data_IF_271482015915
#
_entry.id   IF_271482015915
#
_cell.length_a   1.000
_cell.length_b   1.000
_cell.length_c   1.000
_cell.angle_alpha   90.00
_cell.angle_beta   90.00
_cell.angle_gamma   90.00
#
_symmetry.space_group_name_H-M   'P 1'
#
loop_
_entity.id
_entity.type
_entity.pdbx_description
1 polymer ?
#
# COMPACT_ATOMS: atom_id res chain seq x y z
N UNK A 1 13.07 71.78 4.26
CA UNK A 1 14.23 71.08 4.03
C UNK A 1 14.33 69.66 4.71
N UNK A 2 13.95 68.57 4.19
CA UNK A 2 14.14 67.09 4.95
C UNK A 2 14.30 67.21 5.98
N UNK A 3 13.72 66.10 6.73
CA UNK A 3 14.13 64.38 6.72
C UNK A 3 12.69 63.79 7.00
N UNK A 4 12.91 63.07 5.81
CA UNK A 4 12.18 61.07 6.30
C UNK A 4 13.16 60.26 6.61
N UNK A 5 12.77 59.81 7.74
CA UNK A 5 12.92 58.53 8.67
C UNK A 5 12.65 57.01 7.71
N UNK A 6 13.55 56.60 6.93
CA UNK A 6 12.92 55.34 6.23
C UNK A 6 13.30 54.28 7.63
N UNK A 7 12.76 53.87 8.42
CA UNK A 7 12.77 52.56 8.81
C UNK A 7 12.55 51.52 8.05
N UNK A 8 13.73 50.71 7.45
CA UNK A 8 13.82 49.82 7.19
C UNK A 8 13.09 48.95 8.14
N UNK A 9 12.34 47.85 7.58
CA UNK A 9 12.19 46.35 8.09
C UNK A 9 12.96 45.21 7.35
N UNK A 10 13.86 44.95 8.46
CA UNK A 10 14.07 43.58 8.13
C UNK A 10 13.42 42.23 8.44
N UNK A 11 13.02 42.08 7.25
CA UNK A 11 11.89 41.27 7.23
C UNK A 11 12.55 39.92 7.65
N UNK A 12 13.17 39.18 8.20
CA UNK A 12 13.56 37.96 8.67
C UNK A 12 12.60 36.51 8.18
N UNK A 13 13.12 36.44 6.60
CA UNK A 13 12.51 34.95 6.22
C UNK A 13 12.91 33.92 7.14
N UNK A 14 12.00 33.69 8.26
CA UNK A 14 12.02 32.06 8.97
C UNK A 14 11.91 31.26 7.48
N UNK A 15 12.74 30.48 7.76
CA UNK A 15 13.16 29.33 6.57
C UNK A 15 11.62 28.50 7.05
N UNK A 16 10.43 28.81 6.93
CA UNK A 16 9.43 27.52 6.66
C UNK A 16 10.17 26.64 6.52
N UNK A 17 9.61 25.57 8.01
CA UNK A 17 10.07 24.25 8.09
C UNK A 17 9.47 23.79 6.40
N UNK A 18 10.05 22.96 5.72
CA UNK A 18 9.39 22.40 4.04
C UNK A 18 10.44 21.28 4.89
N UNK A 19 9.08 20.01 5.02
CA UNK A 19 9.01 18.63 5.74
C UNK A 19 9.99 18.44 4.37
N UNK A 20 11.19 17.40 4.02
CA UNK A 20 12.04 17.23 3.01
C UNK A 20 11.43 16.13 2.54
N UNK A 21 10.90 16.41 0.81
CA UNK A 21 10.57 15.22 0.07
C UNK A 21 11.49 14.27 -0.16
N UNK A 22 11.04 12.54 -0.47
CA UNK A 22 11.42 11.61 -0.78
C UNK A 22 11.07 11.75 -1.79
N UNK A 23 11.40 11.37 -3.44
CA UNK A 23 11.02 10.76 -4.18
C UNK A 23 11.61 9.95 -4.42
N UNK A 24 10.73 8.90 -4.94
CA UNK A 24 10.77 7.32 -5.40
C UNK A 24 10.98 7.72 -6.93
N UNK A 25 12.10 7.50 -7.18
CA UNK A 25 12.46 6.90 -8.79
C UNK A 25 12.09 5.88 -9.58
N UNK A 26 11.72 4.82 -8.37
CA UNK A 26 12.51 2.95 -9.44
C UNK A 26 11.23 2.03 -8.71
N UNK A 27 10.89 0.98 -9.28
CA UNK A 27 10.01 0.27 -9.10
C UNK A 27 10.38 -1.60 -9.50
N UNK A 28 9.84 -1.98 -8.59
CA UNK A 28 9.90 -3.51 -9.07
C UNK A 28 8.75 -4.25 -8.87
N UNK A 29 8.89 -4.84 -9.58
CA UNK A 29 6.96 -6.07 -9.74
C UNK A 29 6.90 -6.60 -8.48
N UNK A 30 5.83 -7.33 -8.01
CA UNK A 30 5.30 -8.06 -7.80
C UNK A 30 5.64 -9.68 -7.43
N UNK A 31 5.93 -9.94 -9.11
CA UNK A 31 6.13 -11.48 -9.47
C UNK A 31 7.60 -11.81 -9.29
N UNK A 32 8.30 -11.01 -8.55
CA UNK A 32 9.67 -11.25 -7.96
C UNK A 32 9.26 -12.03 -6.02
N UNK A 33 8.32 -11.88 -5.42
CA UNK A 33 7.91 -12.22 -4.25
C UNK A 33 6.85 -12.90 -4.53
N UNK A 34 6.44 -13.78 -5.50
CA UNK A 34 5.31 -14.33 -5.97
C UNK A 34 5.68 -15.74 -4.58
N UNK A 35 4.50 -16.58 -3.60
CA UNK A 35 4.66 -17.80 -3.08
C UNK A 35 3.94 -18.94 -4.36
N UNK A 36 4.23 -20.01 -3.35
CA UNK A 36 3.61 -21.05 -4.06
C UNK A 36 1.50 -20.94 -4.86
N UNK A 37 1.45 -21.18 -5.85
CA UNK A 37 0.09 -20.70 -6.34
C UNK A 37 -0.58 -22.08 -6.39
N UNK A 38 -2.12 -21.45 -5.60
CA UNK A 38 -2.48 -22.25 -5.40
C UNK A 38 -3.91 -22.03 -6.58
N UNK A 39 -4.69 -23.13 -6.91
CA UNK A 39 -5.36 -23.45 -7.70
C UNK A 39 -7.12 -23.99 -7.36
N UNK A 40 -8.22 -23.11 -7.07
CA UNK A 40 -9.43 -23.51 -6.27
C UNK A 40 -10.48 -22.84 -7.19
N UNK A 41 -11.67 -23.81 -6.80
CA UNK A 41 -12.95 -23.01 -7.48
C UNK A 41 -13.30 -22.02 -6.44
N UNK A 42 -13.09 -21.86 -5.30
CA UNK A 42 -13.21 -21.20 -4.15
C UNK A 42 -12.47 -20.27 -3.64
N UNK A 43 -12.96 -19.26 -3.37
CA UNK A 43 -11.60 -18.49 -2.38
C UNK A 43 -11.45 -19.54 -0.91
N UNK A 44 -9.80 -19.37 -0.82
CA UNK A 44 -9.38 -19.82 0.15
C UNK A 44 -9.24 -18.85 1.50
N UNK A 45 -9.87 -19.04 2.83
CA UNK A 45 -8.64 -17.85 3.77
C UNK A 45 -7.38 -18.42 4.26
N UNK A 46 -6.64 -17.49 4.38
CA UNK A 46 -5.31 -17.49 4.72
C UNK A 46 -5.14 -18.63 5.76
N UNK A 47 -6.03 -18.83 6.60
CA UNK A 47 -5.90 -19.80 7.50
C UNK A 47 -5.64 -21.12 6.86
N UNK A 48 -6.28 -21.42 5.40
CA UNK A 48 -6.20 -22.86 4.92
C UNK A 48 -5.21 -23.05 4.57
N UNK A 49 -4.28 -21.91 3.85
CA UNK A 49 -3.26 -21.72 3.10
C UNK A 49 -2.21 -21.80 4.13
N UNK A 50 -1.97 -22.02 5.52
CA UNK A 50 -1.14 -21.86 6.68
C UNK A 50 -0.71 -20.35 6.37
N UNK A 51 -1.06 -19.17 6.59
CA UNK A 51 -0.58 -17.62 5.96
C UNK A 51 -1.12 -17.41 7.50
N UNK A 52 0.19 -16.93 8.26
CA UNK A 52 -0.04 -16.21 9.20
C UNK A 52 -0.30 -15.20 9.58
N UNK A 53 0.46 -13.84 7.95
CA UNK A 53 0.11 -13.17 8.05
C UNK A 53 0.80 -12.10 7.06
N UNK A 54 0.72 -10.84 6.66
CA UNK A 54 0.92 -10.61 5.49
C UNK A 54 -0.16 -10.07 4.24
N UNK A 55 -0.02 -10.92 2.93
CA UNK A 55 -0.80 -10.67 1.71
C UNK A 55 -0.97 -11.86 0.78
N UNK A 56 -2.23 -12.02 0.39
CA UNK A 56 -2.48 -12.89 -0.74
C UNK A 56 -3.05 -11.63 -2.15
N UNK A 57 -2.52 -12.47 -3.12
CA UNK A 57 -2.98 -12.24 -4.51
C UNK A 57 -4.25 -13.09 -4.57
N UNK A 58 -5.38 -12.99 -4.73
CA UNK A 58 -6.67 -13.85 -5.44
C UNK A 58 -6.75 -12.88 -7.25
N UNK A 59 -6.55 -14.24 -8.20
CA UNK A 59 -6.81 -13.63 -8.89
C UNK A 59 -7.71 -14.51 -10.27
N UNK A 60 -8.58 -14.03 -10.97
CA UNK A 60 -9.51 -15.36 -11.58
C UNK A 60 -9.64 -13.86 -13.17
N UNK A 61 -10.42 -15.21 -14.09
CA UNK A 61 -11.21 -14.32 -15.53
C UNK A 61 -12.27 -13.56 -14.57
N UNK A 62 -12.96 -12.84 -15.12
CA UNK A 62 -14.26 -12.62 -15.14
C UNK A 62 -14.87 -11.96 -16.07
N UNK A 63 -16.53 -12.52 -16.29
CA UNK A 63 -17.21 -11.70 -17.37
C UNK A 63 -17.99 -10.58 -17.14
N UNK A 64 -18.06 -9.36 -17.59
CA UNK A 64 -18.44 -8.03 -17.43
C UNK A 64 -19.66 -7.85 -18.51
N UNK A 65 -21.25 -7.75 -18.30
CA UNK A 65 -22.30 -7.52 -18.93
C UNK A 65 -21.51 -5.73 -19.43
N UNK A 66 -22.55 -5.20 -20.35
CA UNK A 66 -22.32 -3.50 -20.62
C UNK A 66 -22.82 -3.23 -19.19
N UNK A 67 -22.26 -1.98 -19.15
CA UNK A 67 -22.26 -1.54 -18.15
C UNK A 67 -21.91 -1.34 -16.28
N UNK A 68 -21.31 -2.69 -16.70
CA UNK A 68 -20.24 -2.89 -15.42
C UNK A 68 -21.13 -3.94 -14.48
N UNK A 69 -20.89 -4.34 -13.05
CA UNK A 69 -21.61 -5.41 -11.78
C UNK A 69 -20.94 -5.10 -11.19
N UNK A 70 -21.98 -5.20 -9.84
CA UNK A 70 -21.80 -5.25 -8.70
C UNK A 70 -20.82 -6.50 -8.09
N UNK A 71 -19.31 -6.11 -8.13
CA UNK A 71 -18.49 -7.32 -7.27
C UNK A 71 -18.97 -7.06 -5.97
N UNK A 72 -19.08 -8.02 -5.40
CA UNK A 72 -19.70 -8.62 -3.74
C UNK A 72 -18.79 -9.68 -2.92
N UNK A 73 -18.46 -9.40 -2.02
CA UNK A 73 -17.53 -10.39 -0.82
C UNK A 73 -18.39 -10.81 0.48
N UNK A 74 -18.43 -12.22 0.54
CA UNK A 74 -19.75 -12.46 1.76
C UNK A 74 -18.45 -12.23 3.10
N UNK A 75 -17.44 -12.84 3.05
CA UNK A 75 -16.28 -12.07 4.24
C UNK A 75 -14.91 -11.71 3.24
N UNK A 76 -14.59 -10.37 3.85
CA UNK A 76 -13.39 -9.85 4.04
C UNK A 76 -12.30 -9.95 5.25
N UNK A 77 -11.58 -9.87 4.96
CA UNK A 77 -10.90 -9.84 6.70
C UNK A 77 -9.26 -9.66 6.19
N UNK A 78 -8.54 -8.57 6.69
CA UNK A 78 -9.65 -7.20 6.50
C UNK A 78 -9.56 -6.55 5.66
N UNK A 79 -8.83 -6.52 4.52
CA UNK A 79 -8.66 -5.36 3.47
C UNK A 79 -8.49 -5.72 2.24
N UNK A 80 -8.87 -5.29 1.19
CA UNK A 80 -8.89 -5.77 0.29
C UNK A 80 -8.82 -4.69 -1.14
N UNK A 81 -7.55 -4.11 -2.11
CA UNK A 81 -7.16 -3.62 -2.98
C UNK A 81 -7.83 -4.16 -4.13
N UNK A 82 -9.23 -3.78 -5.16
CA UNK A 82 -9.59 -4.42 -6.31
C UNK A 82 -9.19 -3.81 -7.65
N UNK A 83 -8.53 -4.78 -8.25
CA UNK A 83 -8.13 -4.33 -9.53
C UNK A 83 -8.60 -5.47 -10.48
N UNK A 84 -9.06 -4.29 -11.64
CA UNK A 84 -9.57 -5.09 -13.20
C UNK A 84 -8.67 -4.72 -14.15
N UNK A 85 -7.87 -5.69 -14.85
CA UNK A 85 -7.43 -5.99 -15.72
C UNK A 85 -5.93 -4.83 -15.48
N UNK A 86 -5.74 -4.91 -14.35
CA UNK A 86 -4.63 -4.43 -13.56
C UNK A 86 -4.68 -2.61 -13.56
N UNK A 87 -5.71 -2.29 -13.85
CA UNK A 87 -6.15 -0.91 -12.74
C UNK A 87 -7.05 -0.82 -11.81
N UNK A 88 -6.63 0.36 -10.89
CA UNK A 88 -7.61 -0.11 -9.94
C UNK A 88 -8.88 0.49 -9.45
N UNK A 89 -10.13 -0.44 -9.23
CA UNK A 89 -11.02 -0.33 -9.31
C UNK A 89 -11.82 0.16 -7.75
N UNK A 90 -11.03 -0.20 -6.60
CA UNK A 90 -11.10 0.27 -5.25
C UNK A 90 -10.96 -0.71 -4.50
N UNK A 91 -11.67 -0.92 -3.19
CA UNK A 91 -11.47 -1.36 -1.89
C UNK A 91 -12.82 -1.90 -1.39
N UNK A 92 -11.88 -2.85 -0.69
CA UNK A 92 -13.73 -3.86 -0.28
C UNK A 92 -12.56 -3.31 1.88
N UNK A 93 -14.02 -3.35 2.33
CA UNK A 93 -13.27 -3.85 3.91
C UNK A 93 -14.31 -4.53 4.62
N UNK A 94 -14.38 -5.18 5.64
CA UNK A 94 -15.72 -6.17 6.92
C UNK A 94 -16.72 -4.82 6.92
N UNK A 95 -16.65 -3.59 6.63
CA UNK A 95 -17.41 -2.32 6.66
C UNK A 95 -18.05 -2.31 5.35
N UNK A 96 -17.08 -2.39 4.26
CA UNK A 96 -17.84 -2.16 2.29
C UNK A 96 -18.01 -3.72 1.72
N UNK A 97 -18.57 -4.56 1.93
CA UNK A 97 -18.00 -5.53 0.99
C UNK A 97 -18.78 -6.09 -0.33
N UNK A 98 -19.22 -4.76 -1.18
CA UNK A 98 -19.81 -4.37 -2.39
C UNK A 98 -19.14 -3.45 -3.42
N UNK A 99 -18.88 -3.42 -4.23
CA UNK A 99 -18.21 -2.58 -5.46
C UNK A 99 -18.67 -2.68 -6.69
N UNK A 100 -18.87 -1.28 -7.22
CA UNK A 100 -19.67 -1.74 -8.58
C UNK A 100 -18.30 -1.40 -9.22
N UNK A 101 -17.42 -2.25 -10.14
CA UNK A 101 -17.08 -2.52 -11.37
C UNK A 101 -17.31 -2.47 -12.24
N UNK A 102 -16.48 -1.27 -13.61
CA UNK A 102 -16.97 -1.32 -14.99
C UNK A 102 -15.58 -1.36 -15.49
N UNK A 103 -15.88 -2.12 -16.45
CA UNK A 103 -14.71 -1.87 -18.25
C UNK A 103 -15.93 -2.13 -19.27
N UNK A 104 -15.40 -2.19 -20.27
CA UNK A 104 -15.88 -2.92 -21.36
C UNK A 104 -16.83 -4.15 -20.92
N UNK A 105 -17.36 -5.02 -21.89
CA UNK A 105 -18.52 -6.35 -21.54
C UNK A 105 -17.16 -6.84 -22.56
N UNK A 106 -17.09 -7.86 -21.74
CA UNK A 106 -16.48 -9.17 -22.33
C UNK A 106 -15.51 -9.90 -20.92
N UNK A 107 -14.42 -10.15 -21.42
CA UNK A 107 -13.17 -11.36 -20.34
C UNK A 107 -12.57 -10.38 -19.52
N UNK A 108 -12.18 -10.31 -18.50
CA UNK A 108 -11.58 -9.06 -17.48
C UNK A 108 -10.47 -9.95 -16.61
N UNK A 109 -9.48 -9.36 -16.40
CA UNK A 109 -8.71 -10.18 -15.36
C UNK A 109 -8.90 -10.01 -13.87
N UNK A 110 -9.82 -10.24 -13.31
CA UNK A 110 -10.11 -9.68 -11.73
C UNK A 110 -8.80 -9.46 -10.42
N UNK A 111 -8.22 -9.04 -9.96
CA UNK A 111 -7.25 -9.32 -9.24
C UNK A 111 -7.86 -8.42 -7.60
N UNK A 112 -7.62 -9.25 -6.16
CA UNK A 112 -8.20 -9.10 -5.07
C UNK A 112 -6.48 -9.07 -4.44
N UNK A 113 -5.87 -8.18 -3.85
CA UNK A 113 -4.79 -7.66 -3.15
C UNK A 113 -5.34 -7.61 -1.75
N UNK A 114 -5.07 -8.79 -0.92
CA UNK A 114 -5.65 -9.07 0.16
C UNK A 114 -4.84 -8.62 1.60
N UNK A 115 -4.80 -8.25 2.39
CA UNK A 115 -4.05 -8.05 4.00
C UNK A 115 -4.79 -8.17 4.58
N UNK A 116 -3.86 -9.25 6.05
CA UNK A 116 -4.47 -9.34 7.01
C UNK A 116 -3.80 -8.28 7.96
N UNK A 117 -3.95 -7.23 8.63
CA UNK A 117 -3.31 -6.54 9.43
C UNK A 117 -3.21 -6.93 11.05
N UNK A 118 -4.36 -8.10 11.27
CA UNK A 118 -3.48 -8.84 12.28
C UNK A 118 -4.43 -9.70 12.92
N UNK A 119 -4.20 -10.65 13.80
CA UNK A 119 -5.55 -11.50 14.66
C UNK A 119 -5.98 -10.55 16.07
N UNK A 120 -6.97 -11.04 16.22
CA UNK A 120 -7.65 -10.93 17.31
C UNK A 120 -7.21 -11.38 18.84
N UNK A 121 -6.67 -10.33 19.19
CA UNK A 121 -5.71 -11.29 20.31
C UNK A 121 -6.89 -11.14 21.59
N UNK A 122 -7.41 -10.60 22.30
CA UNK A 122 -8.04 -10.61 23.22
C UNK A 122 -10.11 -10.61 23.15
N UNK A 123 -10.79 -11.16 23.89
CA UNK A 123 -11.90 -11.30 23.80
C UNK A 123 -12.61 -12.61 23.28
N UNK A 124 -14.29 -12.73 23.14
CA UNK A 124 -15.02 -13.56 22.93
C UNK A 124 -14.83 -14.28 21.16
N UNK A 125 -14.26 -13.02 20.55
CA UNK A 125 -14.16 -13.06 19.34
C UNK A 125 -12.55 -14.05 18.96
N UNK A 126 -11.80 -14.61 19.91
CA UNK A 126 -10.08 -14.98 19.53
C UNK A 126 -10.55 -16.11 18.78
N UNK A 127 -11.65 -16.96 19.02
CA UNK A 127 -11.70 -18.18 17.95
C UNK A 127 -11.74 -17.80 16.58
N UNK A 128 -12.65 -16.64 16.47
CA UNK A 128 -13.32 -16.31 14.91
C UNK A 128 -11.83 -15.65 13.86
N UNK A 129 -10.85 -15.87 14.12
CA UNK A 129 -9.76 -14.91 13.31
C UNK A 129 -9.32 -15.85 12.10
N UNK A 130 -10.30 -16.00 11.27
CA UNK A 130 -10.18 -16.34 9.58
C UNK A 130 -9.74 -15.32 9.25
N UNK A 131 -8.88 -15.13 8.34
CA UNK A 131 -8.23 -14.14 7.57
C UNK A 131 -8.34 -14.16 6.09
N UNK A 132 -8.42 -12.98 5.12
CA UNK A 132 -8.16 -13.24 3.73
C UNK A 132 -9.66 -13.02 3.09
N UNK A 133 -10.00 -13.85 1.98
CA UNK A 133 -11.15 -14.45 1.72
C UNK A 133 -11.88 -15.69 2.06
N UNK A 134 -12.93 -16.09 2.14
CA UNK A 134 -13.83 -16.81 2.82
C UNK A 134 -15.79 -16.94 2.26
N UNK A 135 -15.95 -17.69 1.77
CA UNK A 135 -17.34 -17.77 1.45
C UNK A 135 -17.29 -17.13 0.04
N UNK A 136 -18.63 -16.91 -0.34
CA UNK A 136 -19.10 -16.47 -1.62
C UNK A 136 -18.31 -15.18 -2.27
N UNK A 137 -17.65 -15.31 -3.75
CA UNK A 137 -17.62 -13.80 -3.95
C UNK A 137 -18.44 -14.08 -5.41
N UNK A 138 -18.85 -13.25 -5.54
CA UNK A 138 -20.03 -12.76 -6.76
C UNK A 138 -19.53 -11.49 -7.66
N UNK A 139 -20.22 -11.81 -8.66
CA UNK A 139 -20.20 -10.51 -9.90
C UNK A 139 -21.39 -10.26 -10.20
N UNK A 140 -22.41 -9.47 -9.97
CA UNK A 140 -23.54 -9.19 -10.49
C UNK A 140 -24.45 -10.79 -10.16
N UNK A 141 -23.89 -11.00 -8.87
CA UNK A 141 -25.10 -11.96 -8.05
C UNK A 141 -24.67 -13.13 -8.82
N UNK A 142 -23.86 -13.44 -9.89
CA UNK A 142 -23.41 -15.23 -10.00
C UNK A 142 -21.92 -15.28 -9.09
N UNK A 143 -21.65 -16.44 -8.86
CA UNK A 143 -20.51 -17.26 -7.81
C UNK A 143 -19.20 -17.05 -8.89
N UNK A 144 -18.40 -16.19 -8.66
CA UNK A 144 -17.07 -16.23 -9.50
C UNK A 144 -16.28 -17.64 -8.82
N UNK A 145 -15.69 -18.37 -9.58
CA UNK A 145 -15.26 -19.51 -9.44
C UNK A 145 -13.72 -19.57 -9.90
N UNK A 146 -12.83 -20.65 -10.01
CA UNK A 146 -11.75 -20.77 -10.95
C UNK A 146 -10.32 -19.66 -9.77
N UNK A 147 -9.96 -19.73 -8.96
CA UNK A 147 -9.42 -18.61 -8.19
C UNK A 147 -7.53 -19.03 -8.54
N UNK A 148 -6.69 -18.61 -8.60
CA UNK A 148 -5.14 -18.53 -8.82
C UNK A 148 -4.75 -17.83 -7.19
N UNK A 149 -4.42 -18.24 -6.48
CA UNK A 149 -4.26 -17.51 -4.79
C UNK A 149 -2.77 -17.84 -4.82
N UNK A 150 -2.14 -16.74 -4.46
CA UNK A 150 -0.92 -16.45 -4.66
C UNK A 150 -0.22 -15.63 -3.28
N UNK A 151 0.27 -16.06 -2.24
CA UNK A 151 1.21 -15.33 -1.31
C UNK A 151 1.90 -14.37 -1.88
N UNK A 152 2.20 -13.37 -1.40
CA UNK A 152 3.26 -12.69 -1.55
C UNK A 152 4.49 -12.41 -0.30
N UNK A 153 5.41 -12.67 -0.76
CA UNK A 153 6.57 -13.15 0.72
C UNK A 153 7.05 -11.69 0.68
N UNK A 154 6.12 -10.40 1.10
CA UNK A 154 6.80 -9.32 1.21
C UNK A 154 7.80 -9.12 1.80
N UNK A 155 7.95 -9.85 2.95
CA UNK A 155 8.96 -9.79 4.29
C UNK A 155 9.70 -10.96 4.12
N UNK A 156 9.96 -11.50 3.04
CA UNK A 156 11.03 -12.62 2.67
C UNK A 156 12.38 -12.15 2.10
N UNK A 157 13.34 -11.92 2.50
CA UNK A 157 14.52 -11.18 1.97
C UNK A 157 15.32 -9.63 1.80
N UNK A 158 15.58 -9.36 1.30
CA UNK A 158 15.64 -7.66 1.47
C UNK A 158 15.24 -7.32 -0.02
N UNK A 159 13.89 -6.21 0.24
CA UNK A 159 13.36 -5.90 -0.89
C UNK A 159 14.38 -4.73 -1.67
N UNK A 160 15.00 -4.40 -0.95
CA UNK A 160 16.13 -3.30 -1.94
C UNK A 160 17.42 -4.26 -2.82
N UNK A 161 17.00 -5.39 -2.62
CA UNK A 161 17.68 -6.33 -3.66
C UNK A 161 16.95 -7.00 -5.23
N UNK A 162 15.72 -6.37 -4.85
CA UNK A 162 15.29 -6.69 -6.29
C UNK A 162 15.38 -6.13 -7.73
N UNK A 163 14.85 -6.35 -8.48
CA UNK A 163 15.49 -6.10 -10.16
C UNK A 163 14.54 -4.52 -10.49
N UNK A 164 15.02 -3.61 -9.94
CA UNK A 164 14.21 -2.43 -10.02
C UNK A 164 14.13 -2.04 -11.41
N UNK A 165 13.26 -1.31 -11.95
CA UNK A 165 13.35 -0.30 -13.16
C UNK A 165 12.86 0.70 -12.82
N UNK A 166 12.93 1.63 -14.11
CA UNK A 166 12.42 3.31 -13.95
C UNK A 166 10.98 3.22 -13.77
N UNK A 167 10.78 4.33 -13.40
CA UNK A 167 9.54 4.35 -12.53
C UNK A 167 7.84 4.16 -13.70
N UNK A 168 8.74 4.91 -14.59
CA UNK A 168 7.39 5.10 -15.59
C UNK A 168 6.33 6.47 -15.25
N UNK A 169 5.60 6.76 -15.92
CA UNK A 169 4.32 7.63 -16.04
C UNK A 169 3.38 7.56 -16.06
N UNK A 170 3.11 5.89 -16.07
CA UNK A 170 1.19 5.41 -15.93
C UNK A 170 0.97 5.31 -14.82
N UNK A 171 -0.12 5.05 -14.86
CA UNK A 171 -0.90 4.38 -13.27
C UNK A 171 -0.28 3.19 -13.16
N UNK A 172 0.18 2.99 -11.47
CA UNK A 172 1.25 1.56 -11.10
C UNK A 172 0.15 0.80 -10.79
N UNK A 173 0.20 -0.42 -10.71
CA UNK A 173 -0.09 -1.86 -10.14
C UNK A 173 0.60 -1.69 -8.91
N UNK A 174 0.30 -2.36 -7.54
CA UNK A 174 0.55 -2.80 -6.68
C UNK A 174 2.10 -3.15 -7.16
N UNK A 175 3.23 -2.81 -6.43
CA UNK A 175 4.76 -3.11 -6.63
C UNK A 175 5.33 -2.50 -5.10
N UNK A 176 6.95 -2.95 -5.37
CA UNK A 176 7.62 -2.21 -4.56
C UNK A 176 8.45 -0.67 -5.16
N UNK A 177 8.46 0.26 -4.96
CA UNK A 177 9.22 1.96 -5.12
C UNK A 177 10.36 2.15 -4.36
N UNK A 178 11.30 2.54 -5.37
CA UNK A 178 12.90 2.78 -4.27
C UNK A 178 13.09 4.28 -4.59
N UNK A 179 14.00 5.34 -3.44
CA UNK A 179 14.38 6.41 -4.04
C UNK A 179 15.61 6.33 -2.71
N UNK A 180 15.95 7.20 -3.22
CA UNK A 180 17.54 7.86 -2.26
C UNK A 180 17.51 9.23 -1.90
N UNK A 181 17.72 9.54 -0.61
CA UNK A 181 17.87 10.53 -0.24
C UNK A 181 18.87 11.40 0.42
N UNK A 182 19.46 12.78 1.14
CA UNK A 182 20.01 12.82 1.87
C UNK A 182 19.36 13.31 3.19
N UNK A 183 20.38 13.57 4.52
CA UNK A 183 19.35 13.82 5.51
C UNK A 183 20.61 14.60 6.03
N UNK A 184 20.23 16.17 6.41
CA UNK A 184 21.16 16.58 6.94
C UNK A 184 21.24 16.57 8.36
N UNK A 185 20.38 16.18 9.07
CA UNK A 185 20.08 16.25 10.79
C UNK A 185 19.27 14.90 10.38
N UNK A 186 19.92 13.95 11.07
CA UNK A 186 19.24 12.45 11.57
C UNK A 186 18.58 12.21 12.55
N UNK A 187 18.85 12.66 13.28
CA UNK A 187 17.89 12.61 14.88
C UNK A 187 16.51 13.11 14.65
N UNK A 188 15.46 12.64 15.34
CA UNK A 188 14.41 13.27 15.85
C UNK A 188 13.30 12.78 14.87
N UNK A 189 13.76 11.70 13.61
CA UNK A 189 12.69 11.94 12.48
C UNK A 189 11.46 11.05 12.57
N UNK A 190 10.47 11.70 11.60
CA UNK A 190 9.20 10.93 11.46
C UNK A 190 9.36 10.75 10.13
N UNK A 191 9.07 9.71 9.26
CA UNK A 191 8.38 9.74 8.07
C UNK A 191 6.73 9.66 7.66
N UNK A 192 6.84 10.85 7.34
CA UNK A 192 5.16 10.97 6.52
C UNK A 192 4.94 10.09 5.70
N UNK A 193 3.78 9.30 6.05
CA UNK A 193 3.11 8.58 4.77
C UNK A 193 2.22 8.95 4.60
N UNK A 194 1.53 10.09 4.65
CA UNK A 194 -0.17 10.71 4.24
C UNK A 194 -0.08 10.90 2.82
N UNK A 195 -1.48 10.89 2.01
CA UNK A 195 -1.21 10.54 0.52
C UNK A 195 -1.40 8.65 0.26
N UNK A 196 -0.08 8.10 0.69
CA UNK A 196 -0.35 6.67 0.70
C UNK A 196 -1.42 5.64 0.82
N UNK A 197 -1.44 4.18 0.16
CA UNK A 197 -2.78 4.20 0.72
C UNK A 197 -2.33 2.47 1.68
N UNK A 198 -1.90 1.42 1.44
CA UNK A 198 -1.92 0.15 2.12
C UNK A 198 -0.65 -0.50 2.22
N UNK A 199 0.59 -0.72 3.00
CA UNK A 199 1.54 -1.09 2.92
C UNK A 199 2.68 -1.33 3.84
N UNK A 200 3.77 -1.04 3.13
CA UNK A 200 5.22 -1.45 4.19
C UNK A 200 6.19 -0.66 3.58
N UNK A 201 7.08 0.04 4.86
CA UNK A 201 8.31 0.88 4.39
C UNK A 201 9.42 -0.30 4.84
N UNK A 202 10.64 -0.01 4.45
CA UNK A 202 12.12 -0.03 4.28
C UNK A 202 12.91 0.95 4.42
N UNK A 203 13.70 0.80 5.58
CA UNK A 203 14.96 1.95 5.53
C UNK A 203 16.39 1.28 5.47
N UNK A 204 17.01 1.91 4.48
CA UNK A 204 18.84 1.27 4.48
C UNK A 204 18.50 -0.17 4.53
N UNK A 205 17.48 -1.02 4.31
CA UNK A 205 17.26 -2.57 4.50
C UNK A 205 16.50 -2.59 5.40
N UNK A 206 16.42 -2.17 6.44
CA UNK A 206 15.68 -2.54 7.75
C UNK A 206 14.40 -2.35 7.70
N UNK A 207 13.28 -2.91 7.53
CA UNK A 207 12.00 -2.99 8.44
C UNK A 207 11.62 -1.57 8.90
N UNK A 208 11.15 -0.61 8.82
CA UNK A 208 10.80 0.45 9.25
C UNK A 208 9.01 0.30 10.30
N UNK A 209 8.37 -0.04 9.13
CA UNK A 209 6.94 -0.47 9.59
C UNK A 209 5.73 -0.49 8.14
N UNK A 210 4.46 -0.89 8.93
CA UNK A 210 3.25 -1.25 8.00
C UNK A 210 2.72 0.33 8.28
N UNK A 211 1.95 0.67 7.43
CA UNK A 211 1.13 1.85 7.09
C UNK A 211 -0.25 1.77 6.57
N UNK A 212 -1.37 2.57 6.91
CA UNK A 212 -2.45 2.71 6.34
C UNK A 212 -3.28 3.70 6.30
N UNK A 213 -3.61 3.85 5.17
CA UNK A 213 -4.05 5.37 5.23
C UNK A 213 -5.16 5.51 6.10
N UNK A 214 -5.95 4.40 6.38
CA UNK A 214 -7.19 4.64 7.33
C UNK A 214 -6.89 5.05 8.82
N UNK A 215 -5.81 4.83 9.31
CA UNK A 215 -4.91 5.40 10.61
C UNK A 215 -5.05 6.66 11.33
N UNK A 216 -4.97 7.01 12.13
CA UNK A 216 -5.04 8.32 12.29
C UNK A 216 -3.69 8.52 12.81
N UNK A 217 -3.06 8.04 13.00
CA UNK A 217 -1.53 8.07 12.94
C UNK A 217 -0.72 7.74 11.65
N UNK A 218 -0.36 9.19 10.68
CA UNK A 218 0.19 9.19 9.04
C UNK A 218 1.86 8.86 9.09
N UNK A 219 2.35 8.54 10.15
CA UNK A 219 3.99 8.50 10.44
C UNK A 219 4.56 7.72 11.33
N UNK A 220 5.38 7.52 10.61
CA UNK A 220 6.68 6.03 11.95
C UNK A 220 7.54 7.21 11.87
N UNK A 221 7.93 6.37 13.36
CA UNK A 221 9.57 7.55 14.00
C UNK A 221 10.30 6.55 13.53
N UNK A 222 11.34 6.86 12.87
CA UNK A 222 12.73 6.49 12.34
C UNK A 222 13.49 6.74 13.68
N UNK A 223 14.17 5.25 13.65
CA UNK A 223 15.20 5.26 14.71
C UNK A 223 16.26 6.14 14.40
N UNK A 224 17.36 6.93 15.53
CA UNK A 224 18.01 7.98 14.89
C UNK A 224 19.30 7.41 14.53
N UNK A 225 19.53 5.78 14.74
CA UNK A 225 20.34 5.37 14.13
C UNK A 225 20.29 4.61 12.90
N UNK A 226 19.33 4.17 12.07
CA UNK A 226 18.76 3.76 11.09
C UNK A 226 19.17 5.39 9.93
N UNK A 227 19.05 6.26 10.11
CA UNK A 227 19.20 7.98 9.44
C UNK A 227 20.53 7.88 8.95
N UNK A 228 21.44 7.90 8.21
CA UNK A 228 22.37 8.51 7.81
C UNK A 228 22.51 10.34 7.46
N UNK A 229 23.50 10.53 7.54
CA UNK A 229 23.93 12.05 6.54
C UNK A 229 23.79 12.39 5.17
N UNK A 230 23.76 11.18 4.15
CA UNK A 230 23.98 10.88 3.04
C UNK A 230 23.79 9.47 2.34
N UNK A 231 23.03 9.37 1.31
CA UNK A 231 22.77 7.89 0.38
C UNK A 231 21.70 7.13 1.12
N UNK A 232 20.64 7.18 1.75
CA UNK A 232 19.75 6.66 2.31
C UNK A 232 18.82 6.39 1.27
N UNK A 233 18.57 4.66 1.43
CA UNK A 233 17.52 4.19 0.34
C UNK A 233 15.96 3.69 1.11
N UNK A 234 15.27 4.61 0.69
CA UNK A 234 13.62 4.19 1.00
C UNK A 234 13.10 3.58 0.05
N UNK A 235 12.68 2.25 0.50
CA UNK A 235 11.90 1.17 -0.44
C UNK A 235 10.29 0.77 0.74
N UNK A 236 9.58 1.33 -0.37
CA UNK A 236 7.95 1.08 0.13
C UNK A 236 7.21 0.74 -1.08
N UNK A 237 6.49 -0.61 -0.32
CA UNK A 237 5.63 -1.59 -0.96
C UNK A 237 4.02 -0.98 -0.51
N UNK A 238 2.92 -0.75 -1.78
CA UNK A 238 2.26 -0.09 -1.43
C UNK A 238 0.94 -0.93 -2.54
N UNK A 239 -0.65 -1.63 -1.95
CA UNK A 239 -1.36 -2.21 -2.85
C UNK A 239 -2.57 -1.51 -3.17
N UNK A 240 -2.48 0.19 -3.30
CA UNK A 240 -3.10 0.73 -3.35
C UNK A 240 -3.12 1.82 -4.27
N UNK A 241 -1.91 2.65 -3.88
CA UNK A 241 -1.33 3.86 -4.37
C UNK A 241 -1.31 3.57 -5.81
N UNK A 242 -1.58 4.06 -6.70
CA UNK A 242 -1.17 4.04 -8.40
C UNK A 242 -0.62 5.13 -9.05
N UNK A 243 -0.38 6.36 -7.96
CA UNK A 243 0.34 7.47 -8.85
C UNK A 243 1.27 7.38 -8.11
N UNK A 244 2.49 7.35 -9.73
CA UNK A 244 4.33 7.56 -9.78
C UNK A 244 4.60 8.81 -9.08
N UNK A 245 3.84 9.71 -9.03
CA UNK A 245 4.52 11.00 -8.50
C UNK A 245 4.05 11.11 -7.01
N UNK A 246 3.51 10.14 -6.44
CA UNK A 246 3.21 10.10 -4.77
C UNK A 246 4.95 10.05 -4.25
N UNK A 247 5.16 11.17 -3.34
CA UNK A 247 6.06 10.96 -2.63
C UNK A 247 6.16 10.65 -1.06
N UNK A 248 7.14 10.11 -0.17
CA UNK A 248 6.99 10.61 1.04
C UNK A 248 7.81 11.66 1.86
N UNK A 249 7.39 11.97 2.99
CA UNK A 249 7.90 13.64 3.46
C UNK A 249 9.08 12.84 4.49
N UNK A 250 10.10 13.60 5.18
CA UNK A 250 10.75 13.76 6.31
C UNK A 250 10.14 14.69 7.43
N UNK A 251 9.26 14.46 8.39
CA UNK A 251 9.36 15.38 9.54
C UNK A 251 9.49 15.36 10.90
N UNK A 252 9.81 16.52 11.56
CA UNK A 252 10.24 16.42 12.53
C UNK A 252 9.28 16.25 13.93
N UNK A 253 7.98 16.17 13.29
CA UNK A 253 7.01 16.01 14.18
C UNK A 253 6.10 14.90 13.83
N UNK A 254 5.45 14.10 14.66
CA UNK A 254 4.28 12.89 14.21
C UNK A 254 3.03 13.97 13.18
N UNK A 255 2.79 12.44 12.29
CA UNK A 255 2.00 13.23 11.45
C UNK A 255 0.61 12.42 11.77
N UNK A 256 -0.50 13.41 11.93
CA UNK A 256 -2.18 12.70 11.85
C UNK A 256 -2.93 13.33 10.92
N UNK A 257 -4.31 12.59 10.97
CA UNK A 257 -4.96 12.80 9.77
C UNK A 257 -5.96 14.25 10.78
#
# INVERSE_FOLDING_TARGET
MKQLLLMGGILLSLPGLRAQEIVLTERAPLEAVYGEVWESDDVLPMNELGIESGYLLYETEVELPEGGAELALEQVRDYAAVYLDRHFAGTLTDARKSLSVAAPAGSHLLQLYVENIGRITYGPEILDNAKGLFGSVRLGGEEIVGWRIIPLAIREGDPAELDYVPMGAGPLEPCFRRGCFDCAETSGRYLDVSGWGMGEVWLNGCYLGAFWNEEKQQSIRIPDDLLRRTGNMLVVFDIRNCDPTTCMQLSTNPVFK
#
